data_IF_875957721481
#
_entry.id   IF_875957721481
#
_cell.length_a   1.000
_cell.length_b   1.000
_cell.length_c   1.000
_cell.angle_alpha   90.00
_cell.angle_beta   90.00
_cell.angle_gamma   90.00
#
_symmetry.space_group_name_H-M   'P 1'
#
loop_
_entity.id
_entity.type
_entity.pdbx_description
1 polymer ?
#
# COMPACT_ATOMS: atom_id res chain seq x y z
N UNK A 1 7.11 11.70 -58.55
CA UNK A 1 7.08 11.61 -56.64
C UNK A 1 5.78 13.01 -56.29
N UNK A 2 5.29 11.61 -55.94
CA UNK A 2 4.66 12.73 -54.83
C UNK A 2 5.28 12.36 -53.49
N UNK A 3 5.53 13.78 -52.96
CA UNK A 3 6.27 13.61 -51.39
C UNK A 3 5.14 12.87 -50.86
N UNK A 4 5.09 12.25 -49.66
CA UNK A 4 4.11 12.03 -48.48
C UNK A 4 4.84 13.44 -47.55
N UNK A 5 4.03 14.26 -46.85
CA UNK A 5 3.56 14.79 -45.99
C UNK A 5 3.69 14.09 -44.72
N UNK A 6 4.81 13.61 -43.97
CA UNK A 6 4.12 12.93 -42.58
C UNK A 6 3.01 13.92 -41.55
N UNK A 7 2.02 12.80 -41.18
CA UNK A 7 0.92 14.00 -40.12
C UNK A 7 1.65 14.07 -39.11
N UNK A 8 1.78 15.74 -39.00
CA UNK A 8 2.49 16.17 -37.83
C UNK A 8 0.98 16.08 -37.12
N UNK A 9 1.62 15.42 -35.79
CA UNK A 9 0.45 15.05 -34.51
C UNK A 9 -0.37 15.93 -34.12
N UNK A 10 -1.40 16.03 -33.98
CA UNK A 10 -2.48 16.98 -33.44
C UNK A 10 -1.79 17.65 -31.96
N UNK A 11 -2.22 18.82 -31.74
CA UNK A 11 -1.90 19.22 -30.61
C UNK A 11 -2.22 19.35 -29.61
N UNK A 12 -3.16 18.47 -29.49
CA UNK A 12 -3.98 17.94 -28.30
C UNK A 12 -2.96 16.83 -27.50
N UNK A 13 -2.34 16.04 -28.99
CA UNK A 13 -1.61 14.78 -28.38
C UNK A 13 -0.13 15.27 -27.81
N UNK A 14 0.44 16.58 -28.48
CA UNK A 14 1.66 17.19 -27.77
C UNK A 14 1.14 17.59 -26.50
N UNK A 15 0.09 17.98 -26.26
CA UNK A 15 -0.26 18.85 -25.02
C UNK A 15 -0.57 17.70 -23.66
N UNK A 16 -0.97 16.82 -24.21
CA UNK A 16 -1.22 15.52 -23.42
C UNK A 16 0.43 14.86 -22.93
N UNK A 17 1.59 14.52 -23.78
CA UNK A 17 3.09 14.27 -23.82
C UNK A 17 3.69 15.27 -23.09
N UNK A 18 3.34 16.58 -23.07
CA UNK A 18 3.92 17.20 -22.53
C UNK A 18 3.41 17.13 -20.84
N UNK A 19 2.13 17.47 -20.76
CA UNK A 19 0.97 17.14 -19.33
C UNK A 19 1.79 15.90 -18.45
N UNK A 20 2.27 14.44 -19.47
CA UNK A 20 2.59 13.45 -18.89
C UNK A 20 4.10 13.66 -18.10
N UNK A 21 4.90 14.05 -19.74
CA UNK A 21 6.19 14.69 -18.59
C UNK A 21 6.23 15.41 -17.72
N UNK A 22 5.57 16.55 -17.44
CA UNK A 22 5.38 17.50 -16.37
C UNK A 22 4.85 16.54 -15.06
N UNK A 23 4.10 15.81 -15.35
CA UNK A 23 3.22 14.37 -14.52
C UNK A 23 4.67 13.47 -13.73
N UNK A 24 5.79 13.41 -15.34
CA UNK A 24 6.78 12.27 -14.27
C UNK A 24 7.77 13.32 -13.62
N UNK A 25 8.37 13.96 -14.03
CA UNK A 25 9.03 15.37 -13.42
C UNK A 25 8.89 15.23 -11.91
N UNK A 26 7.47 15.43 -11.64
CA UNK A 26 7.01 15.66 -10.23
C UNK A 26 6.99 14.14 -9.48
N UNK A 27 7.63 13.38 -10.20
CA UNK A 27 7.94 11.59 -10.07
C UNK A 27 8.94 11.11 -9.26
N UNK A 28 10.02 12.54 -9.36
CA UNK A 28 11.47 12.27 -9.16
C UNK A 28 11.36 12.42 -7.73
N UNK A 29 11.58 11.25 -7.08
CA UNK A 29 11.42 11.08 -5.34
C UNK A 29 13.00 11.41 -4.81
N UNK A 30 13.02 12.65 -5.12
CA UNK A 30 14.00 13.61 -4.14
C UNK A 30 13.68 12.95 -2.54
N UNK A 31 14.30 12.19 -2.08
CA UNK A 31 14.32 12.24 -0.71
C UNK A 31 15.00 13.05 0.56
N UNK A 32 14.13 13.91 1.34
CA UNK A 32 15.47 14.18 2.42
C UNK A 32 15.12 13.94 3.60
N UNK A 33 16.27 13.71 4.51
CA UNK A 33 16.39 12.75 5.37
C UNK A 33 16.94 13.65 6.75
N UNK A 34 16.76 13.58 7.89
CA UNK A 34 18.07 13.96 9.11
C UNK A 34 18.94 13.23 8.91
N UNK A 35 20.45 13.46 9.00
CA UNK A 35 21.49 12.55 8.68
C UNK A 35 21.95 11.28 9.90
N UNK A 36 21.09 11.50 10.85
CA UNK A 36 20.78 10.71 11.82
C UNK A 36 19.99 8.98 11.26
N UNK A 37 19.16 9.23 10.77
CA UNK A 37 18.01 8.44 10.47
C UNK A 37 18.96 7.31 10.26
N UNK A 38 19.76 7.21 9.19
CA UNK A 38 20.64 5.85 9.16
C UNK A 38 21.11 4.87 9.69
N UNK A 39 21.59 5.65 10.63
CA UNK A 39 22.34 5.25 12.25
C UNK A 39 21.29 4.55 12.98
N UNK A 40 19.94 5.43 13.14
CA UNK A 40 19.43 4.76 14.26
C UNK A 40 18.48 3.35 13.16
N UNK A 41 17.89 3.41 12.64
CA UNK A 41 17.48 2.40 11.72
C UNK A 41 18.38 1.27 11.36
N UNK A 42 19.89 1.55 11.19
CA UNK A 42 20.72 0.48 11.67
C UNK A 42 21.00 -0.27 12.65
N UNK A 43 21.00 0.65 14.23
CA UNK A 43 20.98 0.18 15.11
C UNK A 43 19.98 -0.33 15.74
N UNK A 44 18.83 -0.23 15.15
CA UNK A 44 17.54 -0.91 15.65
C UNK A 44 17.31 -1.85 14.85
N UNK A 45 18.09 -2.39 13.67
CA UNK A 45 18.00 -3.25 12.75
C UNK A 45 16.71 -3.97 11.76
N UNK A 46 16.57 -2.62 11.68
CA UNK A 46 15.14 -2.76 10.78
C UNK A 46 14.86 -2.20 9.59
N UNK A 47 14.25 -2.50 8.88
CA UNK A 47 14.19 -1.83 7.32
C UNK A 47 12.68 -0.99 7.78
N UNK A 48 11.82 -0.06 6.50
CA UNK A 48 11.07 0.59 7.27
C UNK A 48 10.01 0.20 5.51
N UNK A 49 8.56 -0.12 5.26
CA UNK A 49 7.82 -0.15 4.01
C UNK A 49 6.34 0.18 4.73
N UNK A 50 5.91 1.13 3.68
CA UNK A 50 4.51 2.59 3.57
C UNK A 50 4.33 2.27 2.09
N UNK A 51 3.12 2.85 2.37
CA UNK A 51 2.35 3.12 1.03
C UNK A 51 2.42 4.91 0.83
N UNK A 52 2.60 5.37 0.05
CA UNK A 52 2.28 6.36 -0.27
C UNK A 52 0.97 6.28 -1.55
N UNK A 53 -0.63 6.91 -1.06
CA UNK A 53 -1.53 7.11 -2.05
C UNK A 53 -1.65 8.01 -3.38
N UNK A 54 -1.15 8.99 -2.61
CA UNK A 54 -1.35 9.83 -3.73
C UNK A 54 0.23 9.94 -4.94
N UNK A 55 0.68 8.90 -4.47
CA UNK A 55 1.99 8.55 -5.34
C UNK A 55 2.17 7.28 -6.18
N UNK A 56 0.55 6.92 -5.58
CA UNK A 56 0.49 5.22 -5.98
C UNK A 56 1.92 4.18 -6.15
N UNK A 57 2.60 4.26 -4.60
CA UNK A 57 3.42 3.90 -4.35
C UNK A 57 3.62 2.74 -3.15
N UNK A 58 4.22 1.66 -3.09
CA UNK A 58 4.60 0.89 -2.03
C UNK A 58 6.38 0.93 -1.68
N UNK A 59 6.90 1.66 -1.15
CA UNK A 59 7.89 2.50 -0.56
C UNK A 59 9.06 1.07 0.34
N UNK A 60 10.16 0.78 0.16
CA UNK A 60 11.02 -0.09 1.13
C UNK A 60 12.35 0.68 1.35
N UNK A 61 12.72 1.38 2.65
CA UNK A 61 13.76 1.78 3.06
C UNK A 61 14.38 0.85 3.96
N UNK A 62 15.73 0.79 3.58
CA UNK A 62 16.99 0.25 4.29
C UNK A 62 17.87 1.17 4.48
N UNK A 63 18.46 0.74 5.08
CA UNK A 63 20.43 1.34 5.70
C UNK A 63 21.72 0.84 5.41
N UNK A 64 22.60 1.05 5.06
CA UNK A 64 24.05 0.21 5.33
C UNK A 64 24.50 1.24 6.59
N UNK A 65 23.62 2.35 7.51
CA UNK A 65 24.10 3.56 8.16
C UNK A 65 24.66 4.35 7.92
N UNK A 66 24.92 4.71 6.74
CA UNK A 66 25.84 5.64 6.46
C UNK A 66 24.54 6.20 5.62
N UNK A 67 23.52 5.90 4.35
CA UNK A 67 22.90 6.44 3.94
C UNK A 67 21.32 5.67 3.89
N UNK A 68 20.57 6.09 3.38
CA UNK A 68 19.70 5.55 3.13
C UNK A 68 19.16 4.61 1.65
N UNK A 69 18.46 3.87 1.35
CA UNK A 69 18.40 3.27 0.12
C UNK A 69 17.12 2.75 0.13
N UNK A 70 16.53 3.83 -0.73
CA UNK A 70 14.97 3.34 -1.15
C UNK A 70 14.34 3.16 -2.31
N UNK A 71 14.06 1.93 -2.02
CA UNK A 71 13.09 1.06 -3.30
C UNK A 71 11.67 1.71 -3.57
N UNK A 72 11.25 1.54 -4.48
CA UNK A 72 9.27 1.67 -4.87
C UNK A 72 8.82 0.85 -5.88
N UNK A 73 7.73 0.70 -5.73
CA UNK A 73 6.73 -0.44 -6.88
C UNK A 73 5.24 0.68 -7.03
N UNK A 74 4.94 0.46 -8.22
CA UNK A 74 3.99 1.57 -8.61
C UNK A 74 3.22 0.48 -8.14
N UNK A 75 1.83 1.24 -7.57
CA UNK A 75 0.42 0.49 -7.49
C UNK A 75 -0.80 1.70 -7.38
N UNK A 76 -1.86 0.91 -7.93
CA UNK A 76 -3.13 1.81 -7.76
C UNK A 76 -3.70 1.65 -6.46
N UNK A 77 -3.86 2.81 -5.70
CA UNK A 77 -4.28 3.82 -4.70
C UNK A 77 -3.77 2.69 -3.39
N UNK A 78 -2.89 2.31 -3.30
CA UNK A 78 -2.03 1.20 -1.89
C UNK A 78 -2.19 1.99 -0.89
N UNK A 79 -2.91 1.62 0.33
CA UNK A 79 -3.16 1.64 1.84
C UNK A 79 -2.91 0.97 2.56
N UNK A 80 -3.67 -0.23 2.94
CA UNK A 80 -3.53 -1.49 4.29
C UNK A 80 -2.46 -1.36 3.62
N UNK A 81 -1.42 -2.06 4.47
CA UNK A 81 -0.06 -2.76 4.30
C UNK A 81 0.05 -3.41 5.58
N UNK A 82 0.16 -4.32 5.75
CA UNK A 82 0.93 -5.46 6.67
C UNK A 82 2.61 -6.01 6.26
N UNK A 83 3.51 -5.94 6.95
CA UNK A 83 4.49 -6.17 6.46
C UNK A 83 5.46 -6.77 7.71
N UNK A 84 6.00 -7.98 7.34
CA UNK A 84 6.53 -8.96 8.12
C UNK A 84 8.04 -9.40 7.84
N UNK A 85 8.94 -10.02 8.34
CA UNK A 85 10.28 -10.93 7.97
C UNK A 85 9.74 -12.01 6.63
N UNK A 86 8.86 -12.49 6.58
CA UNK A 86 8.75 -13.81 5.67
C UNK A 86 7.66 -12.97 4.19
N UNK A 87 7.19 -11.68 4.35
CA UNK A 87 6.40 -11.17 3.50
C UNK A 87 5.70 -9.96 4.12
N UNK A 88 5.18 -9.55 2.83
CA UNK A 88 4.29 -7.98 2.81
C UNK A 88 3.10 -8.04 2.24
N UNK A 89 2.02 -7.83 2.59
CA UNK A 89 0.79 -7.96 2.29
C UNK A 89 -0.24 -6.16 2.19
N UNK A 90 -0.36 -5.95 1.22
CA UNK A 90 -0.90 -4.38 -0.29
C UNK A 90 -2.12 -5.20 0.14
N UNK A 91 -3.13 -3.78 0.58
CA UNK A 91 -4.03 -3.66 -0.15
C UNK A 91 -4.05 -2.15 -0.90
N UNK A 92 -4.66 -2.79 -2.63
CA UNK A 92 -4.61 -1.46 -3.69
C UNK A 92 -6.51 -1.28 -3.95
N UNK A 93 -6.47 -0.48 -4.89
CA UNK A 93 -7.87 -0.18 -5.40
C UNK A 93 -8.87 -1.20 -4.96
N UNK A 94 -8.36 -2.33 -6.06
CA UNK A 94 -9.30 -3.53 -6.13
C UNK A 94 -9.27 -4.60 -5.38
N UNK A 95 -7.94 -4.95 -4.94
CA UNK A 95 -7.51 -5.95 -4.48
C UNK A 95 -6.32 -5.92 -3.03
N UNK A 96 -6.32 -7.07 -2.94
CA UNK A 96 -5.30 -7.30 -1.67
C UNK A 96 -4.23 -7.98 -2.13
N UNK A 97 -2.98 -7.49 -2.37
CA UNK A 97 -2.00 -8.48 -2.72
C UNK A 97 -0.68 -8.72 -1.76
N UNK A 98 -0.46 -10.49 -1.79
CA UNK A 98 0.63 -11.05 -0.64
C UNK A 98 1.85 -11.14 -1.42
N UNK A 99 3.05 -10.67 -1.24
CA UNK A 99 4.38 -11.27 -1.15
C UNK A 99 5.08 -11.97 -0.35
N UNK A 100 5.53 -12.65 -0.84
CA UNK A 100 6.60 -13.61 -0.03
C UNK A 100 8.08 -13.49 -0.51
N UNK A 101 9.25 -13.47 0.41
CA UNK A 101 10.24 -13.07 0.69
C UNK A 101 11.14 -14.23 0.19
N UNK A 102 12.00 -14.50 -0.28
CA UNK A 102 12.16 -15.29 -1.31
C UNK A 102 13.95 -15.47 -1.43
N UNK A 103 14.75 -14.99 -0.43
CA UNK A 103 16.01 -14.55 -0.82
C UNK A 103 16.73 -15.24 -1.51
N UNK A 104 16.35 -16.56 -1.87
CA UNK A 104 17.32 -17.39 -2.96
C UNK A 104 17.24 -17.25 -4.21
N UNK A 105 16.49 -16.38 -4.31
CA UNK A 105 16.55 -15.39 -5.59
C UNK A 105 17.34 -14.33 -6.04
N UNK A 106 17.96 -13.82 -4.92
CA UNK A 106 18.85 -12.39 -4.91
C UNK A 106 20.31 -12.62 -5.85
N UNK A 107 20.78 -14.11 -5.95
CA UNK A 107 21.64 -13.82 -6.61
C UNK A 107 21.51 -14.27 -7.94
N UNK A 108 20.18 -14.76 -8.63
CA UNK A 108 20.05 -14.71 -9.36
C UNK A 108 19.21 -13.52 -10.47
N UNK A 109 18.75 -12.54 -10.04
CA UNK A 109 18.45 -10.96 -9.66
C UNK A 109 19.70 -10.02 -10.14
N UNK A 110 20.92 -10.90 -9.63
CA UNK A 110 22.06 -10.18 -10.43
C UNK A 110 22.98 -10.35 -11.47
N UNK A 111 22.25 -11.60 -11.76
CA UNK A 111 22.60 -12.71 -12.64
C UNK A 111 22.02 -11.78 -14.42
N UNK A 112 22.70 -11.48 -15.63
CA UNK A 112 22.42 -10.82 -16.81
C UNK A 112 21.09 -11.95 -17.27
N UNK A 113 19.97 -11.02 -17.86
CA UNK A 113 18.92 -12.10 -18.02
C UNK A 113 18.84 -12.86 -19.53
N UNK A 114 18.82 -14.01 -19.05
CA UNK A 114 19.32 -15.07 -20.07
C UNK A 114 17.92 -14.65 -21.10
N UNK A 115 18.73 -15.27 -22.55
CA UNK A 115 17.55 -15.45 -23.67
C UNK A 115 16.58 -16.45 -23.55
N UNK A 116 15.23 -16.08 -23.85
CA UNK A 116 14.29 -17.43 -23.95
C UNK A 116 15.16 -18.03 -25.26
N UNK A 117 15.50 -19.63 -24.98
CA UNK A 117 15.56 -19.80 -26.15
C UNK A 117 13.98 -20.84 -26.31
N UNK A 118 13.92 -21.18 -27.76
CA UNK A 118 12.60 -21.38 -28.20
C UNK A 118 11.58 -22.47 -27.64
N UNK A 119 10.46 -21.98 -27.31
CA UNK A 119 9.45 -22.92 -26.80
C UNK A 119 8.46 -22.71 -26.11
N UNK A 120 8.43 -21.64 -25.80
CA UNK A 120 7.37 -20.97 -24.16
C UNK A 120 6.00 -20.68 -25.33
N UNK A 121 5.86 -20.70 -26.49
CA UNK A 121 4.93 -20.82 -26.80
C UNK A 121 3.49 -21.76 -27.62
N UNK A 122 4.25 -23.07 -26.92
CA UNK A 122 3.64 -24.15 -27.34
C UNK A 122 3.23 -24.55 -25.92
N UNK A 123 2.02 -25.33 -25.19
CA UNK A 123 2.27 -25.92 -24.05
C UNK A 123 2.55 -27.29 -24.99
N UNK A 124 3.79 -27.91 -24.34
CA UNK A 124 4.02 -29.36 -24.66
C UNK A 124 3.33 -29.68 -24.08
N UNK A 125 2.00 -30.29 -24.61
CA UNK A 125 1.14 -31.34 -24.11
C UNK A 125 2.32 -33.16 -24.47
N UNK A 126 3.30 -33.56 -23.87
CA UNK A 126 3.94 -34.56 -23.95
C UNK A 126 3.12 -35.42 -24.60
N UNK A 127 2.61 -36.05 -26.06
CA UNK A 127 2.04 -37.06 -26.64
C UNK A 127 2.03 -38.38 -25.64
N UNK A 128 3.43 -38.59 -25.64
CA UNK A 128 3.58 -39.64 -24.68
C UNK A 128 3.68 -39.73 -23.81
N UNK A 129 3.29 -39.02 -22.46
CA UNK A 129 2.69 -39.48 -21.42
C UNK A 129 1.31 -40.19 -21.35
N UNK A 130 1.51 -41.85 -21.60
CA UNK A 130 0.90 -43.03 -21.36
C UNK A 130 0.64 -42.73 -19.22
N UNK A 131 0.08 -41.14 -18.77
CA UNK A 131 -0.28 -41.43 -17.36
C UNK A 131 -1.75 -41.96 -17.57
N UNK A 132 -2.86 -42.78 -17.34
CA UNK A 132 -4.01 -42.86 -17.60
C UNK A 132 -5.26 -42.27 -16.50
N UNK A 133 -5.13 -41.27 -15.74
CA UNK A 133 -5.98 -40.81 -14.98
C UNK A 133 -5.85 -39.35 -14.88
N UNK A 134 -5.58 -38.59 -15.97
CA UNK A 134 -5.92 -37.16 -15.99
C UNK A 134 -6.99 -36.77 -16.87
N UNK A 135 -8.22 -36.54 -16.16
CA UNK A 135 -9.69 -35.99 -16.69
C UNK A 135 -9.59 -34.96 -17.05
N UNK A 136 -8.30 -34.18 -16.45
CA UNK A 136 -8.87 -32.71 -16.57
C UNK A 136 -7.56 -32.04 -17.70
N UNK A 137 -6.58 -33.33 -18.14
CA UNK A 137 -5.85 -33.08 -19.43
C UNK A 137 -6.82 -33.19 -20.41
N UNK A 138 -7.41 -34.48 -20.21
CA UNK A 138 -8.64 -35.10 -21.80
C UNK A 138 -10.18 -33.92 -22.11
N UNK A 139 -10.27 -32.71 -20.97
CA UNK A 139 -11.11 -32.22 -21.65
C UNK A 139 -10.25 -30.74 -22.32
N UNK A 140 -8.94 -30.86 -21.87
CA UNK A 140 -8.15 -29.87 -23.01
C UNK A 140 -8.09 -30.31 -23.81
N UNK A 141 -7.81 -31.35 -24.36
CA UNK A 141 -6.84 -32.29 -25.55
C UNK A 141 -7.80 -31.22 -26.68
N UNK A 142 -9.01 -30.91 -26.89
CA UNK A 142 -9.48 -30.61 -28.12
C UNK A 142 -9.53 -28.61 -28.26
N UNK A 143 -8.82 -28.32 -27.66
CA UNK A 143 -8.17 -27.31 -27.20
C UNK A 143 -6.73 -26.81 -27.66
N UNK A 144 -5.62 -28.10 -28.07
CA UNK A 144 -4.43 -28.18 -28.62
C UNK A 144 -4.87 -28.46 -30.00
N UNK A 145 -4.59 -26.66 -30.29
CA UNK A 145 -4.14 -26.90 -31.69
C UNK A 145 -3.00 -27.26 -32.39
N UNK A 146 -2.92 -28.81 -32.98
CA UNK A 146 -2.04 -29.03 -33.10
C UNK A 146 -1.52 -29.09 -34.97
N UNK A 147 -0.63 -27.83 -34.48
CA UNK A 147 0.30 -26.54 -35.24
C UNK A 147 1.05 -27.32 -36.56
N UNK A 148 0.92 -28.61 -36.28
CA UNK A 148 1.99 -29.76 -37.75
C UNK A 148 3.35 -28.78 -37.01
N UNK A 149 4.47 -29.32 -38.77
CA UNK A 149 5.41 -28.94 -38.56
C UNK A 149 5.35 -27.22 -39.17
N UNK A 150 5.97 -26.28 -38.85
CA UNK A 150 6.30 -24.84 -39.27
C UNK A 150 6.97 -24.81 -40.74
N UNK A 151 5.87 -24.13 -41.95
CA UNK A 151 6.81 -23.76 -42.66
C UNK A 151 7.73 -23.36 -42.77
N UNK A 152 9.04 -22.75 -43.37
CA UNK A 152 10.28 -22.40 -43.56
C UNK A 152 9.68 -20.75 -43.14
N UNK A 153 8.63 -20.08 -43.86
CA UNK A 153 8.22 -18.91 -43.51
C UNK A 153 7.75 -18.20 -42.15
N UNK A 154 7.24 -19.69 -41.80
CA UNK A 154 6.82 -19.62 -40.50
C UNK A 154 7.89 -19.83 -39.13
N UNK A 155 8.32 -20.06 -39.78
CA UNK A 155 9.86 -20.42 -38.72
C UNK A 155 10.79 -19.15 -38.67
N UNK A 156 11.11 -18.48 -39.74
CA UNK A 156 11.48 -17.08 -40.24
C UNK A 156 10.82 -15.99 -39.12
N UNK A 157 9.85 -16.35 -39.32
CA UNK A 157 8.68 -15.12 -38.42
C UNK A 157 9.06 -15.33 -36.96
N UNK A 158 8.97 -16.37 -36.56
CA UNK A 158 9.10 -17.19 -35.05
C UNK A 158 10.00 -16.51 -34.77
N UNK A 159 11.54 -16.81 -34.95
CA UNK A 159 12.95 -16.60 -35.10
C UNK A 159 12.54 -15.25 -34.84
N UNK A 160 12.25 -13.81 -35.47
CA UNK A 160 12.34 -12.77 -35.43
C UNK A 160 11.50 -11.99 -34.20
N UNK A 161 9.91 -12.85 -34.05
CA UNK A 161 9.38 -12.31 -33.10
C UNK A 161 10.09 -12.42 -31.77
N UNK A 162 10.58 -13.85 -31.55
CA UNK A 162 11.47 -14.63 -30.26
C UNK A 162 12.73 -13.52 -30.08
N UNK A 163 13.27 -12.84 -30.88
CA UNK A 163 14.23 -11.76 -31.28
C UNK A 163 13.60 -10.83 -30.76
N UNK A 164 12.70 -10.26 -31.53
CA UNK A 164 11.85 -8.65 -30.49
C UNK A 164 11.70 -9.16 -29.58
N UNK A 165 10.99 -9.90 -29.14
CA UNK A 165 10.52 -10.42 -27.84
C UNK A 165 12.30 -10.20 -26.46
N UNK A 166 12.87 -10.69 -26.93
CA UNK A 166 14.17 -10.82 -26.09
C UNK A 166 15.09 -9.42 -26.00
N UNK A 167 15.14 -9.01 -27.45
CA UNK A 167 15.95 -7.35 -27.12
C UNK A 167 14.47 -6.97 -26.16
N UNK A 168 13.24 -6.51 -26.54
CA UNK A 168 12.18 -6.13 -25.46
C UNK A 168 12.58 -6.00 -24.23
N UNK A 169 12.59 -7.53 -23.49
CA UNK A 169 13.04 -8.11 -22.57
C UNK A 169 14.56 -7.56 -21.72
N UNK A 170 15.20 -7.44 -22.61
CA UNK A 170 16.67 -7.02 -22.29
C UNK A 170 16.38 -5.79 -22.29
N UNK A 171 16.11 -5.22 -23.12
CA UNK A 171 15.98 -3.11 -22.46
C UNK A 171 15.20 -2.94 -21.26
N UNK A 172 14.48 -3.71 -20.71
CA UNK A 172 13.46 -3.52 -19.63
C UNK A 172 14.28 -4.09 -18.71
N UNK A 173 15.47 -4.55 -18.54
CA UNK A 173 15.84 -5.41 -17.25
C UNK A 173 17.22 -4.92 -16.82
N UNK A 174 17.23 -4.89 -15.81
CA UNK A 174 18.57 -3.93 -15.01
C UNK A 174 18.65 -5.25 -13.98
N UNK A 175 19.73 -5.70 -13.90
CA UNK A 175 20.05 -6.73 -13.22
C UNK A 175 20.66 -5.56 -11.33
N UNK A 176 20.38 -6.42 -10.48
CA UNK A 176 20.18 -6.05 -9.39
C UNK A 176 21.77 -5.68 -8.73
N UNK A 177 21.61 -4.13 -8.57
CA UNK A 177 23.19 -4.07 -7.37
C UNK A 177 23.48 -4.74 -6.68
N UNK A 178 24.81 -4.88 -5.87
CA UNK A 178 25.73 -5.80 -5.11
C UNK A 178 24.68 -5.55 -3.26
N UNK A 179 24.17 -4.30 -3.48
CA UNK A 179 23.13 -3.44 -1.98
C UNK A 179 21.89 -4.57 -1.83
N UNK A 180 21.37 -4.98 -3.02
CA UNK A 180 20.20 -5.79 -2.73
C UNK A 180 20.68 -7.66 -1.91
N UNK A 181 19.86 -7.35 -0.63
CA UNK A 181 19.98 -8.28 -0.22
C UNK A 181 18.42 -8.98 0.29
N UNK A 182 17.82 -8.97 -0.37
CA UNK A 182 15.97 -9.42 -0.19
C UNK A 182 15.64 -9.61 -1.88
N UNK A 183 14.65 -10.34 -1.48
CA UNK A 183 13.34 -10.19 -2.76
C UNK A 183 11.94 -10.67 -2.08
N UNK A 184 11.28 -9.69 -2.66
CA UNK A 184 9.72 -10.06 -2.48
C UNK A 184 9.14 -10.27 -3.99
N UNK A 185 8.60 -11.82 -3.89
CA UNK A 185 8.15 -12.23 -5.04
C UNK A 185 6.27 -12.26 -5.07
N UNK A 186 5.43 -12.03 -6.02
CA UNK A 186 3.63 -11.78 -5.52
C UNK A 186 3.33 -13.46 -5.59
N UNK A 187 2.67 -13.65 -4.64
CA UNK A 187 2.01 -15.14 -4.50
C UNK A 187 0.88 -15.20 -4.37
N UNK A 188 0.41 -14.46 -4.12
CA UNK A 188 -1.67 -14.30 -4.40
C UNK A 188 -2.22 -12.78 -4.76
N UNK A 189 -3.24 -12.84 -5.27
CA UNK A 189 -3.66 -11.71 -5.24
C UNK A 189 -5.27 -12.52 -5.04
N UNK A 190 -5.97 -11.36 -3.98
CA UNK A 190 -7.57 -11.66 -4.02
C UNK A 190 -8.34 -10.21 -4.52
N UNK A 191 -8.73 -10.49 -5.82
CA UNK A 191 -9.99 -9.25 -5.73
C UNK A 191 -11.12 -8.88 -5.13
N UNK A 192 -10.80 -8.08 -4.52
CA UNK A 192 -11.99 -7.37 -3.35
C UNK A 192 -13.68 -6.43 -3.61
N UNK A 193 -13.19 -6.26 -5.11
CA UNK A 193 -13.63 -5.32 -5.68
C UNK A 193 -13.30 -3.94 -4.96
N UNK A 194 -14.09 -2.50 -5.37
CA UNK A 194 -14.06 -1.25 -5.02
C UNK A 194 -14.43 -0.90 -3.57
N UNK A 195 -13.76 -1.30 -2.73
CA UNK A 195 -14.34 -1.73 -1.06
C UNK A 195 -14.12 -0.18 -0.41
N UNK A 196 -12.90 0.57 -1.25
CA UNK A 196 -11.99 1.65 -0.45
C UNK A 196 -11.44 0.98 0.41
N UNK A 197 -10.55 0.18 0.55
CA UNK A 197 -9.61 -0.28 1.69
C UNK A 197 -8.96 0.45 2.34
N UNK A 198 -9.21 0.65 3.58
CA UNK A 198 -8.33 1.69 3.99
C UNK A 198 -7.35 1.02 5.36
N UNK A 199 -7.32 -0.23 6.04
CA UNK A 199 -6.29 -0.29 6.46
C UNK A 199 -6.24 -2.12 6.45
N UNK A 200 -5.66 -2.88 6.90
CA UNK A 200 -5.20 -4.17 7.31
C UNK A 200 -4.57 -4.79 7.95
N UNK A 201 -5.02 -5.64 8.80
CA UNK A 201 -3.94 -6.67 9.59
C UNK A 201 -4.51 -7.80 9.69
N UNK A 202 -3.32 -8.90 10.21
CA UNK A 202 -2.89 -10.32 10.11
C UNK A 202 -3.78 -10.73 11.93
N UNK A 203 -5.29 -11.37 11.83
CA UNK A 203 -5.21 -11.57 13.29
C UNK A 203 -5.47 -13.54 13.30
N UNK A 204 -5.98 -14.05 14.53
CA UNK A 204 -6.32 -15.04 14.06
C UNK A 204 -7.26 -15.87 12.98
N UNK A 205 -7.95 -14.79 12.66
CA UNK A 205 -9.42 -15.66 12.40
C UNK A 205 -8.94 -15.11 10.50
N UNK A 206 -7.42 -14.76 9.92
CA UNK A 206 -6.89 -14.57 8.80
C UNK A 206 -6.89 -13.07 8.50
N UNK A 207 -6.91 -12.59 7.69
CA UNK A 207 -6.75 -11.35 7.23
C UNK A 207 -7.89 -10.43 7.57
N UNK A 208 -7.98 -9.29 8.24
CA UNK A 208 -9.22 -8.17 8.86
C UNK A 208 -8.61 -7.16 7.63
N UNK A 209 -9.77 -6.47 6.99
CA UNK A 209 -9.96 -5.56 6.24
C UNK A 209 -10.95 -4.42 6.57
N UNK A 210 -10.14 -3.40 6.83
CA UNK A 210 -11.51 -1.88 7.05
C UNK A 210 -11.74 -2.02 5.62
N UNK A 211 -13.15 -2.42 5.50
CA UNK A 211 -14.18 -1.71 3.93
C UNK A 211 -14.88 -0.83 4.24
N UNK A 212 -14.16 0.65 3.67
CA UNK A 212 -15.45 2.19 4.04
C UNK A 212 -16.16 2.13 3.25
N UNK A 213 -16.42 1.56 1.87
CA UNK A 213 -17.54 2.05 1.27
C UNK A 213 -18.64 1.29 1.88
N UNK A 214 -18.59 0.05 2.63
CA UNK A 214 -19.70 -0.88 3.24
C UNK A 214 -19.38 -0.24 4.79
N UNK A 215 -19.02 0.50 5.40
CA UNK A 215 -18.81 0.88 6.93
C UNK A 215 -18.97 -0.48 7.77
N UNK A 216 -17.92 -0.96 7.33
CA UNK A 216 -17.89 -2.60 7.70
C UNK A 216 -16.15 -2.84 8.02
N UNK A 217 -16.39 -3.78 8.97
CA UNK A 217 -15.04 -4.85 8.98
C UNK A 217 -15.13 -6.33 8.47
N UNK A 218 -14.57 -6.87 7.37
CA UNK A 218 -14.55 -7.96 6.90
C UNK A 218 -13.36 -8.62 6.86
N UNK A 219 -13.46 -10.15 6.32
CA UNK A 219 -12.12 -11.06 6.19
C UNK A 219 -12.65 -11.38 4.81
N UNK A 220 -11.45 -11.90 4.35
CA UNK A 220 -11.05 -12.43 2.60
C UNK A 220 -11.50 -13.54 2.94
N UNK A 221 -12.42 -14.06 1.33
CA UNK A 221 -12.65 -16.03 1.06
C UNK A 221 -12.68 -16.24 -0.14
N UNK A 222 -12.11 -17.47 -0.12
CA UNK A 222 -12.41 -17.71 -1.52
C UNK A 222 -13.26 -17.38 -2.84
N UNK A 223 -14.44 -17.91 -1.74
CA UNK A 223 -15.47 -17.74 -3.12
C UNK A 223 -15.94 -16.43 -3.18
N UNK A 224 -15.38 -15.47 -2.17
CA UNK A 224 -16.58 -14.17 -2.11
C UNK A 224 -15.12 -12.94 -2.23
N UNK A 225 -15.32 -12.17 -2.41
CA UNK A 225 -15.10 -10.85 -2.77
C UNK A 225 -14.51 -10.41 -0.99
N UNK A 226 -15.43 -10.33 -0.29
CA UNK A 226 -15.04 -10.06 1.21
C UNK A 226 -16.34 -10.84 1.95
N UNK A 227 -16.25 -11.17 3.10
CA UNK A 227 -17.45 -11.65 4.49
C UNK A 227 -17.03 -10.12 5.13
N UNK A 228 -18.32 -9.68 5.32
CA UNK A 228 -18.79 -8.93 6.33
C UNK A 228 -18.59 -9.44 7.63
N UNK A 229 -18.02 -8.93 9.05
CA UNK A 229 -17.97 -9.79 9.88
C UNK A 229 -18.22 -8.82 11.41
N UNK A 230 -18.35 -7.58 11.21
CA UNK A 230 -18.71 -6.46 12.10
C UNK A 230 -19.01 -5.17 11.39
N UNK A 231 -20.13 -4.15 11.94
CA UNK A 231 -20.47 -2.84 11.44
C UNK A 231 -20.87 -2.29 13.09
N UNK A 232 -20.50 -0.73 12.85
CA UNK A 232 -20.89 0.28 13.78
C UNK A 232 -22.16 -0.22 14.41
N UNK A 233 -22.33 0.14 15.54
CA UNK A 233 -24.20 0.01 15.81
C UNK A 233 -25.38 0.82 15.19
N UNK A 234 -24.62 2.37 14.88
CA UNK A 234 -25.10 3.33 14.44
C UNK A 234 -25.54 2.95 12.27
N UNK A 235 -24.65 1.96 11.85
CA UNK A 235 -24.91 1.68 10.53
C UNK A 235 -25.93 0.83 10.78
N UNK A 236 -27.14 0.93 9.22
CA UNK A 236 -28.04 -0.06 9.52
C UNK A 236 -27.83 -1.04 8.82
N UNK A 237 -27.95 -0.46 7.42
CA UNK A 237 -27.38 -1.68 6.24
C UNK A 237 -26.03 -1.37 5.67
N UNK A 238 -25.30 -3.01 4.82
CA UNK A 238 -24.68 -3.03 4.66
C UNK A 238 -24.35 -2.04 3.18
N UNK A 239 -24.16 -1.14 2.58
CA UNK A 239 -24.42 -0.74 1.25
C UNK A 239 -23.15 0.00 0.74
N UNK A 240 -22.76 -0.38 -0.23
CA UNK A 240 -21.52 0.65 -0.60
C UNK A 240 -21.47 2.60 -0.77
N UNK A 241 -22.17 2.86 0.45
CA UNK A 241 -22.72 4.35 0.59
C UNK A 241 -21.27 5.38 0.88
N UNK A 242 -20.32 4.58 1.99
CA UNK A 242 -18.95 5.36 2.28
C UNK A 242 -19.82 5.89 3.55
N UNK A 243 -20.74 5.76 4.66
CA UNK A 243 -21.57 6.34 5.46
C UNK A 243 -20.91 7.39 6.65
N UNK A 244 -20.07 6.36 7.49
CA UNK A 244 -19.37 6.77 8.36
C UNK A 244 -17.91 6.82 8.14
N UNK A 245 -17.61 6.90 6.86
CA UNK A 245 -16.11 6.74 6.55
C UNK A 245 -15.28 5.70 7.63
N UNK A 246 -15.33 4.51 7.64
CA UNK A 246 -14.53 3.69 8.49
C UNK A 246 -13.33 3.35 8.28
N UNK A 247 -12.32 4.06 8.95
CA UNK A 247 -11.12 3.95 8.26
C UNK A 247 -9.33 3.66 9.04
N UNK A 248 -9.98 3.04 10.13
CA UNK A 248 -8.57 2.28 10.29
C UNK A 248 -8.74 1.43 11.60
N UNK A 249 -8.06 0.64 11.54
CA UNK A 249 -8.21 -0.63 12.86
C UNK A 249 -7.45 -1.22 13.57
N UNK A 250 -7.33 -1.87 14.98
CA UNK A 250 -6.20 -2.21 15.24
C UNK A 250 -6.73 -3.61 15.99
N UNK A 251 -5.79 -4.25 16.12
CA UNK A 251 -5.94 -5.70 16.56
C UNK A 251 -5.71 -5.54 17.88
N UNK A 252 -6.18 -6.32 19.02
CA UNK A 252 -5.73 -6.99 20.47
C UNK A 252 -6.00 -8.30 20.59
N UNK A 253 -5.18 -9.02 21.10
CA UNK A 253 -4.69 -10.63 21.07
C UNK A 253 -5.48 -11.62 19.68
N UNK A 254 -4.99 -11.05 18.28
CA UNK A 254 -5.26 -11.39 17.52
C UNK A 254 -7.03 -11.01 16.80
N UNK A 255 -7.77 -10.56 17.35
CA UNK A 255 -8.68 -9.63 17.20
C UNK A 255 -8.97 -8.42 17.04
N UNK A 256 -9.87 -7.89 16.01
CA UNK A 256 -10.26 -6.05 16.26
C UNK A 256 -10.93 -6.28 17.52
N UNK A 257 -9.94 -4.15 17.94
CA UNK A 257 -10.43 -3.91 19.21
C UNK A 257 -10.74 -2.79 19.40
N UNK A 258 -10.12 -1.79 18.52
CA UNK A 258 -10.41 -0.27 18.30
C UNK A 258 -10.74 -0.23 16.48
N UNK A 259 -11.46 0.72 16.25
CA UNK A 259 -11.90 1.66 14.83
C UNK A 259 -11.71 2.93 15.04
N UNK A 260 -11.48 3.49 13.87
CA UNK A 260 -11.50 5.21 13.51
C UNK A 260 -12.37 5.31 12.87
N UNK A 261 -13.58 6.17 12.80
CA UNK A 261 -14.52 6.62 11.84
C UNK A 261 -13.89 8.49 11.86
N UNK A 262 -15.26 8.70 10.27
CA UNK A 262 -14.95 10.01 10.72
C UNK A 262 -16.35 10.92 11.18
N UNK A 263 -17.20 10.11 11.18
CA UNK A 263 -18.49 10.37 11.94
C UNK A 263 -19.20 9.10 12.15
N UNK A 264 -20.62 8.97 12.67
CA UNK A 264 -21.54 7.79 13.42
C UNK A 264 -23.09 8.39 12.31
N UNK A 265 -22.74 8.90 11.12
CA UNK A 265 -23.37 9.28 10.29
C UNK A 265 -23.88 7.67 9.46
N UNK A 266 -25.09 7.39 9.48
CA UNK A 266 -25.99 6.49 8.43
C UNK A 266 -26.65 7.09 6.97
N UNK A 267 -25.50 8.22 6.49
CA UNK A 267 -25.98 8.59 5.55
C UNK A 267 -24.76 8.61 4.26
N UNK A 268 -25.22 8.18 2.86
CA UNK A 268 -24.43 8.38 2.13
C UNK A 268 -23.44 9.77 2.01
N UNK A 269 -22.33 9.37 2.11
CA UNK A 269 -21.56 10.26 1.94
C UNK A 269 -21.10 11.63 3.06
N UNK A 270 -22.46 11.42 4.05
CA UNK A 270 -22.37 12.91 4.79
C UNK A 270 -21.51 13.47 5.26
N UNK A 271 -20.57 12.75 5.76
CA UNK A 271 -19.34 12.78 6.57
C UNK A 271 -18.31 13.89 5.59
N UNK A 272 -18.62 14.25 4.26
CA UNK A 272 -18.08 14.79 3.75
C UNK A 272 -18.27 16.38 3.71
N UNK A 273 -19.44 16.35 3.98
CA UNK A 273 -20.11 17.80 4.32
C UNK A 273 -19.99 18.23 5.63
N UNK A 274 -19.59 17.41 6.92
CA UNK A 274 -19.35 17.72 7.99
C UNK A 274 -18.29 17.33 8.48
N UNK A 275 -16.75 17.33 8.04
CA UNK A 275 -15.55 16.86 8.62
C UNK A 275 -15.09 16.74 9.68
N UNK A 276 -15.42 17.79 10.64
CA UNK A 276 -15.21 18.28 11.73
C UNK A 276 -15.44 17.68 12.94
N UNK A 277 -15.26 17.40 13.96
CA UNK A 277 -16.07 17.05 15.24
C UNK A 277 -16.62 16.19 15.19
N UNK A 278 -16.60 15.46 14.13
CA UNK A 278 -18.10 14.09 14.17
C UNK A 278 -17.50 12.80 13.69
N UNK A 279 -15.69 13.13 13.99
CA UNK A 279 -14.78 11.48 14.11
C UNK A 279 -15.22 11.04 15.30
N UNK A 280 -14.74 9.67 15.62
CA UNK A 280 -15.24 8.86 16.68
C UNK A 280 -13.98 6.93 16.74
N UNK A 281 -13.40 7.15 17.93
CA UNK A 281 -12.60 6.07 18.27
C UNK A 281 -13.83 5.13 18.75
N UNK A 282 -13.87 3.75 18.48
CA UNK A 282 -14.70 2.87 18.52
C UNK A 282 -14.36 1.52 19.46
N UNK A 283 -14.77 1.04 20.81
CA UNK A 283 -14.60 -0.35 20.97
C UNK A 283 -15.53 -1.28 20.37
N UNK A 284 -14.56 -2.48 19.46
CA UNK A 284 -15.32 -3.22 18.64
C UNK A 284 -16.06 -4.24 19.15
N UNK A 285 -15.86 -5.33 20.09
CA UNK A 285 -16.31 -5.71 21.08
C UNK A 285 -17.77 -5.12 22.02
N UNK A 286 -17.81 -4.16 22.43
CA UNK A 286 -18.76 -3.47 23.14
C UNK A 286 -19.54 -2.55 22.17
N UNK A 287 -19.03 -2.56 20.90
CA UNK A 287 -19.44 -1.85 19.59
C UNK A 287 -20.34 -0.26 20.15
N UNK A 288 -19.52 0.43 21.30
CA UNK A 288 -19.68 1.62 21.57
C UNK A 288 -18.58 2.52 21.03
N UNK A 289 -19.11 3.84 20.77
CA UNK A 289 -17.89 5.08 20.61
C UNK A 289 -17.92 5.12 22.20
N UNK A 290 -16.17 5.11 22.22
CA UNK A 290 -15.26 5.26 23.67
C UNK A 290 -15.09 6.98 23.60
N UNK A 291 -14.86 7.18 22.40
CA UNK A 291 -13.92 9.03 22.66
C UNK A 291 -15.26 9.62 20.87
N UNK A 292 -15.78 10.71 21.10
CA UNK A 292 -16.33 11.60 20.17
C UNK A 292 -15.45 13.16 19.70
N UNK A 293 -16.41 13.30 18.69
CA UNK A 293 -15.78 14.94 18.62
C UNK A 293 -13.84 14.92 17.88
N UNK A 294 -14.08 13.79 17.54
CA UNK A 294 -12.50 13.74 16.69
C UNK A 294 -12.23 14.44 15.50
N UNK A 295 -11.25 15.23 15.02
CA UNK A 295 -11.31 15.65 13.66
C UNK A 295 -10.73 14.87 12.70
N UNK A 296 -11.07 13.87 11.96
CA UNK A 296 -10.81 12.67 11.08
C UNK A 296 -9.35 12.17 11.57
N UNK A 297 -9.58 11.12 12.68
CA UNK A 297 -8.84 9.99 13.11
C UNK A 297 -8.46 9.13 12.38
N UNK A 298 -7.18 8.83 12.70
CA UNK A 298 -6.33 7.58 11.61
C UNK A 298 -5.83 6.86 12.60
N UNK A 299 -5.72 5.64 11.86
CA UNK A 299 -4.61 4.95 12.13
C UNK A 299 -4.29 4.38 13.78
N UNK A 300 -5.61 4.11 13.99
CA UNK A 300 -5.38 3.05 15.72
C UNK A 300 -4.10 2.38 15.67
N UNK A 301 -3.61 2.15 16.96
CA UNK A 301 -3.07 0.88 17.57
C UNK A 301 -2.58 0.49 18.65
N UNK A 302 -2.93 -0.56 19.06
CA UNK A 302 -2.64 -1.25 20.37
C UNK A 302 -1.54 -1.32 20.83
N UNK A 303 -1.09 -0.95 21.33
CA UNK A 303 0.37 -0.62 21.85
C UNK A 303 0.65 -0.48 23.86
N UNK A 304 1.15 -1.22 24.16
CA UNK A 304 1.60 -0.92 26.07
C UNK A 304 0.28 -0.83 26.70
N UNK A 305 -1.12 -1.70 26.44
CA UNK A 305 -2.19 -1.40 27.24
C UNK A 305 -2.67 -0.09 27.21
N UNK A 306 -2.89 0.62 25.82
CA UNK A 306 -3.66 1.78 25.29
C UNK A 306 -3.55 1.71 23.77
N UNK A 307 -4.34 2.83 22.85
CA UNK A 307 -4.63 2.78 21.70
C UNK A 307 -4.04 4.26 21.68
N UNK A 308 -3.40 4.14 20.92
CA UNK A 308 -2.91 5.39 20.28
C UNK A 308 -3.71 5.60 18.67
N UNK A 309 -3.37 6.72 18.27
CA UNK A 309 -4.43 7.45 16.86
C UNK A 309 -3.63 8.65 16.75
N UNK A 310 -4.20 8.59 15.74
CA UNK A 310 -3.70 9.75 14.87
C UNK A 310 -5.16 11.01 14.76
N UNK A 311 -4.73 12.04 15.58
CA UNK A 311 -5.87 12.74 15.50
C UNK A 311 -5.87 13.95 14.58
N UNK A 312 -5.89 13.41 12.87
CA UNK A 312 -5.18 14.22 11.77
C UNK A 312 -5.79 15.57 11.56
N UNK A 313 -6.98 15.72 11.77
CA UNK A 313 -7.58 17.21 11.54
C UNK A 313 -6.61 18.45 12.83
N UNK A 314 -6.41 17.70 13.67
CA UNK A 314 -5.59 18.32 14.98
C UNK A 314 -4.03 18.39 14.94
N UNK A 315 -3.66 17.55 13.90
CA UNK A 315 -1.96 17.08 13.75
C UNK A 315 -1.29 16.65 14.97
N UNK A 316 -2.27 16.01 15.85
CA UNK A 316 -1.66 15.56 16.87
C UNK A 316 -1.66 13.69 16.33
N UNK A 317 -0.72 13.37 17.73
CA UNK A 317 -0.56 11.69 17.93
C UNK A 317 -1.62 11.75 19.54
N UNK A 318 -2.09 10.89 19.48
CA UNK A 318 -3.49 10.69 20.99
C UNK A 318 -3.09 9.44 21.38
N UNK A 319 -3.42 9.67 22.82
CA UNK A 319 -3.53 8.17 23.22
C UNK A 319 -4.90 7.96 24.56
N UNK A 320 -5.27 7.00 24.43
CA UNK A 320 -6.53 6.59 25.21
C UNK A 320 -6.41 5.01 25.89
N UNK A 321 -6.35 5.29 27.80
CA UNK A 321 -6.59 4.51 28.22
C UNK A 321 -7.41 3.67 28.54
N UNK A 322 -7.59 2.42 28.16
CA UNK A 322 -9.24 1.84 28.89
C UNK A 322 -9.29 1.36 30.23
N UNK A 323 -8.10 1.06 30.57
CA UNK A 323 -8.54 0.88 32.36
C UNK A 323 -8.86 2.22 32.98
N UNK A 324 -8.66 2.84 32.37
CA UNK A 324 -8.84 4.61 33.28
C UNK A 324 -9.98 5.57 32.98
N UNK A 325 -9.99 4.99 31.09
CA UNK A 325 -10.63 6.26 30.14
C UNK A 325 -9.75 7.67 30.66
N UNK A 326 -8.59 7.54 30.47
CA UNK A 326 -7.39 8.78 29.96
C UNK A 326 -7.27 8.36 28.77
N UNK A 327 -7.41 10.24 28.27
CA UNK A 327 -7.58 10.20 26.62
C UNK A 327 -6.17 11.57 26.92
N UNK A 328 -4.69 11.55 26.30
CA UNK A 328 -4.23 12.81 26.22
C UNK A 328 -3.62 12.93 24.90
N UNK A 329 -3.13 14.10 24.53
CA UNK A 329 -2.28 14.40 23.66
C UNK A 329 -0.72 14.02 24.29
N UNK A 330 -0.44 12.81 22.88
CA UNK A 330 1.06 12.03 23.41
C UNK A 330 2.40 13.31 22.86
N UNK A 331 2.24 13.60 21.27
CA UNK A 331 2.52 15.13 20.95
C UNK A 331 1.62 15.61 19.91
N UNK A 332 2.63 16.89 19.66
CA UNK A 332 2.07 17.78 18.94
C UNK A 332 2.92 17.63 17.42
N UNK A 333 2.47 17.50 16.04
CA UNK A 333 2.77 16.71 14.81
C UNK A 333 2.36 17.65 13.94
N UNK A 334 3.22 18.01 12.79
CA UNK A 334 3.08 18.46 11.69
C UNK A 334 2.50 18.37 10.47
N UNK A 335 1.27 18.63 10.27
CA UNK A 335 0.63 18.34 9.01
C UNK A 335 -0.29 17.17 9.45
N UNK A 336 -0.86 16.55 8.34
CA UNK A 336 -2.09 15.66 8.12
C UNK A 336 -1.76 14.57 8.65
N UNK A 337 -1.76 13.70 9.94
CA UNK A 337 -1.21 12.49 10.40
C UNK A 337 -2.35 11.25 9.76
N UNK A 338 -1.08 10.32 9.47
CA UNK A 338 -2.02 9.08 8.76
C UNK A 338 -0.57 8.27 8.62
N UNK A 339 -1.23 6.90 9.31
CA UNK A 339 0.00 5.70 8.88
C UNK A 339 0.41 5.75 10.36
N UNK A 340 0.70 4.58 10.87
CA UNK A 340 1.28 4.49 12.50
C UNK A 340 1.71 3.30 12.70
N UNK A 341 2.86 2.92 13.23
CA UNK A 341 3.42 1.80 13.69
C UNK A 341 4.47 1.86 14.52
N UNK A 342 4.96 1.12 15.68
CA UNK A 342 5.44 0.82 16.73
C UNK A 342 6.64 0.00 16.84
N UNK A 343 7.61 0.51 16.73
CA UNK A 343 9.05 -0.76 17.03
C UNK A 343 9.70 -0.44 18.69
N UNK A 344 9.49 -0.81 19.34
CA UNK A 344 10.54 -0.92 20.83
C UNK A 344 9.54 -0.12 21.38
N UNK A 345 10.35 1.14 22.19
CA UNK A 345 9.48 2.08 22.10
C UNK A 345 9.33 3.42 21.43
N UNK A 346 9.55 3.20 20.07
CA UNK A 346 9.66 4.28 18.75
C UNK A 346 8.14 3.90 18.38
N UNK A 347 7.51 5.04 18.56
CA UNK A 347 6.32 5.23 17.24
C UNK A 347 7.04 6.20 15.18
N UNK A 348 6.55 5.07 14.96
CA UNK A 348 6.97 6.01 13.13
C UNK A 348 5.67 6.48 12.62
N UNK A 349 5.13 7.71 12.50
CA UNK A 349 4.28 8.55 12.30
C UNK A 349 4.34 8.59 10.81
N UNK A 350 3.49 8.67 9.85
CA UNK A 350 3.20 9.34 8.47
C UNK A 350 2.03 10.47 8.82
N UNK A 351 2.91 11.74 7.89
CA UNK A 351 2.30 12.51 7.74
C UNK A 351 2.11 13.19 6.22
N UNK A 352 1.09 13.87 5.78
CA UNK A 352 0.63 14.17 4.48
C UNK A 352 0.32 15.58 4.36
N UNK A 353 1.04 16.33 3.23
CA UNK A 353 0.20 17.64 2.68
C UNK A 353 -0.88 17.42 2.44
N UNK A 354 -1.92 18.26 3.37
CA UNK A 354 -3.27 18.78 2.81
C UNK A 354 -3.37 19.10 1.34
N UNK A 355 -4.70 18.81 0.95
CA UNK A 355 -4.95 19.58 -0.51
C UNK A 355 -5.23 21.29 -0.56
N UNK A 356 -4.95 21.71 -1.46
CA UNK A 356 -5.23 22.84 -1.33
C UNK A 356 -7.11 23.13 -1.49
N UNK A 357 -7.59 24.12 -0.25
CA UNK A 357 -8.93 23.99 -0.33
C UNK A 357 -9.49 23.41 0.69
N UNK A 358 -8.53 22.82 1.37
CA UNK A 358 -8.51 21.49 2.70
C UNK A 358 -8.16 22.74 4.03
N UNK A 359 -7.28 23.32 3.69
CA UNK A 359 -6.73 24.01 5.03
C UNK A 359 -7.36 24.99 5.80
N UNK A 360 -8.14 25.55 5.05
CA UNK A 360 -9.19 26.64 5.70
C UNK A 360 -10.33 25.81 6.65
N UNK A 361 -10.47 24.40 6.68
CA UNK A 361 -11.62 23.84 7.88
C UNK A 361 -11.11 23.35 9.05
N UNK A 362 -9.29 23.46 9.09
CA UNK A 362 -9.32 22.56 10.56
C UNK A 362 -7.93 23.43 10.91
N UNK A 363 -8.71 24.05 12.41
CA UNK A 363 -8.16 25.54 13.19
C UNK A 363 -6.74 25.20 13.51
N UNK A 364 -6.79 23.76 13.63
CA UNK A 364 -5.33 23.16 14.46
C UNK A 364 -4.17 22.82 13.54
N UNK A 365 -4.43 22.77 12.47
CA UNK A 365 -3.72 23.17 11.15
C UNK A 365 -3.14 24.09 10.94
N UNK A 366 -3.70 25.04 11.13
CA UNK A 366 -3.59 26.39 10.91
C UNK A 366 -2.33 27.15 11.36
N UNK A 367 -2.88 26.75 12.89
CA UNK A 367 -1.73 27.42 13.80
C UNK A 367 -0.38 26.57 13.53
N UNK A 368 -0.33 25.66 13.07
CA UNK A 368 1.13 24.76 12.62
C UNK A 368 1.55 24.88 10.97
N UNK A 369 0.70 25.90 10.33
CA UNK A 369 0.92 25.69 8.65
C UNK A 369 2.05 26.53 8.40
N UNK A 370 2.89 27.91 9.22
CA UNK A 370 3.61 28.60 9.13
C UNK A 370 4.95 27.96 8.51
N UNK A 371 5.04 26.55 9.64
CA UNK A 371 6.17 25.79 9.44
C UNK A 371 6.57 24.62 8.32
N UNK A 372 5.16 24.47 7.52
CA UNK A 372 4.94 23.34 6.92
C UNK A 372 5.62 24.30 5.43
N UNK A 373 5.54 25.45 5.13
CA UNK A 373 5.55 25.84 3.27
C UNK A 373 6.93 25.66 3.02
N UNK A 374 7.82 24.89 3.28
CA UNK A 374 8.58 24.15 3.39
C UNK A 374 8.84 22.68 3.26
N UNK A 375 8.32 21.98 3.74
CA UNK A 375 7.69 20.79 3.27
C UNK A 375 7.12 20.23 2.06
N UNK A 376 7.36 19.65 0.75
CA UNK A 376 7.17 19.68 -0.54
C UNK A 376 6.64 17.99 -0.46
N UNK A 377 5.70 17.31 0.31
CA UNK A 377 5.57 16.03 -0.01
C UNK A 377 4.96 15.74 1.44
N UNK A 378 4.63 14.28 2.21
CA UNK A 378 4.18 13.48 3.10
C UNK A 378 5.65 13.38 3.62
N UNK A 379 5.65 12.88 5.17
CA UNK A 379 6.82 12.59 5.96
C UNK A 379 6.30 11.70 7.06
N UNK A 380 7.14 10.57 7.45
CA UNK A 380 7.29 10.19 8.71
C UNK A 380 7.64 10.85 9.52
N UNK A 381 7.51 11.11 10.69
CA UNK A 381 8.21 11.59 12.05
C UNK A 381 7.93 10.03 13.01
N UNK A 382 9.36 9.88 13.55
CA UNK A 382 9.92 9.21 14.42
C UNK A 382 9.74 10.11 15.69
N UNK A 383 9.43 9.59 16.97
CA UNK A 383 9.29 9.73 17.84
C UNK A 383 9.38 8.98 19.00
N UNK A 384 10.82 9.27 20.39
CA UNK A 384 11.03 8.24 21.20
C UNK A 384 11.12 9.69 22.22
N UNK A 385 10.99 9.71 23.71
CA UNK A 385 10.70 10.43 24.80
C UNK A 385 11.79 11.06 24.63
N UNK A 386 13.24 10.94 23.94
CA UNK A 386 14.42 11.56 24.37
C UNK A 386 15.15 11.86 22.64
N UNK A 387 14.46 12.05 22.06
CA UNK A 387 15.04 12.46 20.64
C UNK A 387 14.11 12.96 19.64
N UNK A 388 14.60 14.17 18.61
CA UNK A 388 14.10 15.18 17.93
C UNK A 388 13.54 14.23 17.09
N UNK A 389 12.51 15.37 16.34
CA UNK A 389 11.33 14.82 15.13
C UNK A 389 12.19 14.46 13.77
N UNK A 390 11.67 13.44 13.27
CA UNK A 390 12.53 13.55 12.18
C UNK A 390 11.59 13.36 10.83
N UNK A 391 11.55 13.61 9.45
CA UNK A 391 10.51 13.85 8.70
C UNK A 391 11.27 12.77 6.91
N UNK A 392 9.84 11.99 6.86
CA UNK A 392 10.13 11.49 5.93
C UNK A 392 8.45 10.94 5.21
N UNK A 393 8.23 11.08 4.08
CA UNK A 393 7.07 10.92 3.34
C UNK A 393 5.95 10.11 3.67
N UNK A 394 4.96 9.99 4.02
CA UNK A 394 4.20 8.35 4.14
C UNK A 394 2.90 8.56 4.21
N UNK A 395 2.01 7.65 4.35
CA UNK A 395 0.63 6.88 4.53
C UNK A 395 -0.04 5.48 5.25
N UNK A 396 0.98 4.60 5.46
CA UNK A 396 1.02 3.66 6.05
C UNK A 396 2.82 3.11 6.15
N UNK A 397 2.80 2.73 7.19
CA UNK A 397 4.14 2.09 7.69
C UNK A 397 3.98 1.05 8.64
N UNK A 398 5.04 0.06 8.16
CA UNK A 398 5.39 -1.73 8.80
C UNK A 398 6.44 -1.66 8.82
N UNK A 399 6.97 -2.08 9.68
CA UNK A 399 8.58 -2.62 10.11
C UNK A 399 8.82 -3.94 9.36
N UNK A 400 10.16 -4.26 8.92
CA UNK A 400 10.72 -5.71 8.52
C UNK A 400 11.88 -5.40 9.42
N UNK A 401 12.32 -6.80 9.99
CA UNK A 401 13.34 -7.31 10.94
C UNK A 401 14.58 -8.41 10.19
N UNK A 402 14.89 -7.49 10.12
CA UNK A 402 16.15 -8.54 9.46
C UNK A 402 16.83 -9.18 10.77
N UNK A 403 16.86 -10.51 9.91
CA UNK A 403 17.34 -12.05 11.12
C UNK A 403 18.58 -13.01 10.08
#
# INVERSE_FOLDING_TARGET
MVERQDPTMPEEIKSTQENLDDIYRYLDFNCEYSSNIPQILKALNISLAFTSYQAGRLMLVRTDGERLDINYKSFSRPMGLCASPQGITLGVFSQVINFSRVDGLVAKLKEPLQPIEDDITAPRLNKNSQEPNDELLSLNADLVIDRGELSEEERVVREKDLKDFNDYRQSLYEPADDRVDSCFITRSSHFTGMINLHDIEWGDEGLWVVNSSFSCLCTLDPDYSFVPRWKPFFISELVPEDRCHLNGMTLKDGKPAYVTTFSSYDELGKWRQEKTHNGTLMDVEKNEIILDQLVMPHSPRWYQDKVYFCHSGEGTLESFDPSTGKHNVVAELHGFTRGMDFYGPIAFVGSSKLREGTLLQYEGLEKNSVKLTRVFGSSILMMAPSLDIFYLPVMSIKFMTWR
#
